data_IF_563241300228
#
_entry.id   IF_563241300228
#
_cell.length_a   1.000
_cell.length_b   1.000
_cell.length_c   1.000
_cell.angle_alpha   90.00
_cell.angle_beta   90.00
_cell.angle_gamma   90.00
#
_symmetry.space_group_name_H-M   'P 1'
#
loop_
_entity.id
_entity.type
_entity.pdbx_description
1 polymer ?
#
# COMPACT_ATOMS: atom_id res chain seq x y z
N UNK A 1 13.29 -22.29 11.48
CA UNK A 1 13.52 -20.79 10.49
C UNK A 1 12.27 -20.29 10.27
N UNK A 2 12.28 -18.67 10.87
CA UNK A 2 11.09 -18.04 10.31
C UNK A 2 10.86 -17.83 9.00
N UNK A 3 9.55 -17.62 8.20
CA UNK A 3 9.18 -17.95 7.26
C UNK A 3 9.18 -16.36 6.93
N UNK A 4 9.73 -16.49 5.43
CA UNK A 4 10.32 -14.88 5.00
C UNK A 4 8.86 -14.72 3.93
N UNK A 5 8.36 -13.01 4.29
CA UNK A 5 7.39 -12.96 3.27
C UNK A 5 7.58 -12.06 2.81
N UNK A 6 8.40 -11.11 2.52
CA UNK A 6 9.10 -10.83 1.44
C UNK A 6 10.09 -11.21 1.07
N UNK A 7 10.52 -11.62 -0.19
CA UNK A 7 11.71 -11.85 -0.70
C UNK A 7 11.59 -10.60 -2.55
N UNK A 8 13.01 -10.35 -2.09
CA UNK A 8 13.52 -9.68 -3.29
C UNK A 8 14.77 -9.71 -4.38
N UNK A 9 14.90 -10.40 -5.37
CA UNK A 9 15.76 -11.09 -6.19
C UNK A 9 15.99 -9.94 -7.22
N UNK A 10 17.44 -9.39 -7.14
CA UNK A 10 17.83 -8.21 -8.25
C UNK A 10 16.72 -7.13 -8.68
N UNK A 11 15.56 -6.94 -8.05
CA UNK A 11 14.62 -6.30 -8.25
C UNK A 11 15.22 -5.07 -8.91
N UNK A 12 14.97 -4.82 -9.59
CA UNK A 12 15.09 -3.06 -11.00
C UNK A 12 14.31 -2.58 -11.13
N UNK A 13 14.34 -1.06 -11.37
CA UNK A 13 13.34 -0.29 -11.84
C UNK A 13 13.78 0.96 -12.46
N UNK A 14 13.89 0.74 -14.23
CA UNK A 14 14.06 1.75 -15.00
C UNK A 14 12.33 2.96 -15.00
N UNK A 15 12.64 4.35 -15.11
CA UNK A 15 11.63 5.00 -15.45
C UNK A 15 11.92 5.80 -16.63
N UNK A 16 11.28 5.85 -18.09
CA UNK A 16 11.68 6.76 -19.10
C UNK A 16 10.67 7.86 -18.59
N UNK A 17 11.52 9.29 -18.87
CA UNK A 17 10.70 10.29 -19.21
C UNK A 17 11.28 10.82 -20.43
N UNK A 18 10.56 10.81 -21.31
CA UNK A 18 10.77 11.35 -22.81
C UNK A 18 11.95 10.19 -23.03
N UNK A 19 13.36 10.88 -24.09
CA UNK A 19 14.46 10.28 -24.01
C UNK A 19 15.43 9.31 -22.70
N UNK A 20 15.04 10.07 -21.70
CA UNK A 20 15.57 9.78 -20.47
C UNK A 20 15.32 8.64 -19.78
N UNK A 21 16.96 7.84 -19.55
CA UNK A 21 15.92 7.02 -18.90
C UNK A 21 16.83 6.78 -17.09
N UNK A 22 15.91 6.79 -16.17
CA UNK A 22 16.12 7.07 -14.53
C UNK A 22 16.36 5.70 -13.98
N UNK A 23 17.54 5.33 -13.30
CA UNK A 23 17.74 3.75 -12.94
C UNK A 23 17.00 3.76 -11.10
N UNK A 24 15.93 4.11 -11.02
CA UNK A 24 15.26 4.40 -9.55
C UNK A 24 15.84 2.80 -8.74
N UNK A 25 15.84 1.38 -9.26
CA UNK A 25 16.46 0.39 -8.71
C UNK A 25 17.49 0.03 -9.28
N UNK A 26 18.62 -0.56 -8.83
CA UNK A 26 19.55 -1.28 -9.15
C UNK A 26 19.73 -2.38 -9.26
N UNK A 27 19.15 -3.52 -8.66
CA UNK A 27 19.11 -4.86 -8.52
C UNK A 27 19.53 -5.51 -7.22
N UNK A 28 18.37 -4.78 -6.28
CA UNK A 28 17.77 -4.95 -4.82
C UNK A 28 17.71 -6.37 -4.51
N UNK A 29 18.29 -6.95 -3.57
CA UNK A 29 18.16 -8.13 -3.05
C UNK A 29 17.92 -8.35 -1.86
N UNK A 30 16.94 -8.56 -1.33
CA UNK A 30 16.67 -8.37 0.41
C UNK A 30 15.54 -9.27 0.91
N UNK A 31 15.16 -10.21 1.66
CA UNK A 31 14.34 -10.69 2.67
C UNK A 31 14.04 -9.79 3.86
N UNK A 32 12.49 -10.37 4.15
CA UNK A 32 11.78 -9.47 5.53
C UNK A 32 11.08 -10.69 5.53
N UNK A 33 11.54 -11.21 7.20
CA UNK A 33 10.59 -12.55 7.67
C UNK A 33 9.51 -12.06 8.40
N UNK A 34 8.53 -12.82 9.09
CA UNK A 34 7.35 -12.65 10.05
C UNK A 34 8.02 -12.11 11.15
N UNK A 35 7.02 -10.96 11.68
CA UNK A 35 7.46 -10.29 12.90
C UNK A 35 8.64 -9.13 12.92
N UNK A 36 9.51 -8.99 11.10
CA UNK A 36 10.42 -7.85 11.30
C UNK A 36 9.40 -6.72 11.18
N UNK A 37 10.27 -5.84 11.78
CA UNK A 37 10.13 -4.17 11.53
C UNK A 37 11.38 -3.59 10.70
N UNK A 38 11.39 -3.37 9.35
CA UNK A 38 12.59 -2.74 8.72
C UNK A 38 12.28 -1.50 8.39
N UNK A 39 13.32 -0.31 8.49
CA UNK A 39 13.61 0.68 7.77
C UNK A 39 14.49 0.86 6.69
N UNK A 40 14.01 1.78 5.72
CA UNK A 40 14.62 1.78 4.47
C UNK A 40 14.89 3.21 4.69
N UNK A 41 16.45 3.42 4.47
CA UNK A 41 16.94 4.97 4.76
C UNK A 41 18.54 5.17 3.61
N UNK A 42 18.46 6.57 3.61
CA UNK A 42 19.06 7.07 2.58
C UNK A 42 18.84 8.36 2.39
N UNK A 43 19.32 9.03 1.19
CA UNK A 43 19.38 10.15 0.59
C UNK A 43 18.26 10.42 -0.13
N UNK A 44 17.87 11.33 -0.67
CA UNK A 44 16.50 12.07 -1.63
C UNK A 44 17.04 11.21 -2.63
N UNK A 45 15.95 10.52 -3.50
CA UNK A 45 16.46 10.11 -4.92
C UNK A 45 16.83 9.25 -4.93
N UNK A 46 17.02 8.11 -3.88
CA UNK A 46 18.10 6.67 -3.62
C UNK A 46 16.97 5.96 -4.02
N UNK A 47 15.83 5.96 -4.73
CA UNK A 47 14.78 4.57 -4.45
C UNK A 47 14.03 4.38 -3.61
N UNK A 48 14.09 4.86 -2.33
CA UNK A 48 12.63 4.53 -1.59
C UNK A 48 11.52 4.10 -1.26
N UNK A 49 11.09 5.28 -2.13
CA UNK A 49 9.64 5.63 -2.50
C UNK A 49 9.52 4.86 -3.44
N UNK A 50 10.01 4.36 -4.26
CA UNK A 50 10.38 3.37 -5.83
C UNK A 50 10.33 1.83 -5.08
N UNK A 51 10.76 1.74 -4.11
CA UNK A 51 10.92 0.08 -3.62
C UNK A 51 9.44 0.09 -2.60
N UNK A 52 9.39 0.77 -2.04
CA UNK A 52 8.12 0.87 -0.74
C UNK A 52 6.86 0.57 -1.90
N UNK A 53 6.64 1.67 -3.22
CA UNK A 53 5.64 1.57 -4.04
C UNK A 53 5.14 -0.17 -4.96
N UNK A 54 6.49 -0.90 -4.76
CA UNK A 54 6.72 -2.21 -5.76
C UNK A 54 6.44 -2.68 -4.48
N UNK A 55 7.41 -2.66 -3.16
CA UNK A 55 6.61 -3.98 -2.19
C UNK A 55 4.65 -3.78 -2.20
N UNK A 56 4.26 -2.63 -2.00
CA UNK A 56 3.24 -2.45 -1.74
C UNK A 56 1.82 -2.62 -3.13
N UNK A 57 2.85 -3.14 -3.80
CA UNK A 57 2.15 -3.92 -5.13
C UNK A 57 1.66 -2.58 -6.07
N UNK A 58 2.08 -1.18 -5.71
CA UNK A 58 1.57 -0.12 -6.34
C UNK A 58 2.18 0.05 -7.57
N UNK A 59 3.42 -0.33 -8.01
CA UNK A 59 3.92 -0.40 -9.05
C UNK A 59 4.34 -1.61 -9.74
N UNK A 60 5.39 -1.93 -10.64
CA UNK A 60 5.95 -2.98 -11.37
C UNK A 60 7.20 -3.27 -11.26
N UNK A 61 8.29 -4.25 -10.69
CA UNK A 61 9.36 -3.91 -11.19
C UNK A 61 10.06 -3.90 -12.70
N UNK A 62 10.73 -3.18 -13.51
CA UNK A 62 11.73 -3.37 -14.80
C UNK A 62 11.72 -4.84 -15.19
N UNK A 63 12.92 -5.51 -14.08
CA UNK A 63 13.26 -6.94 -13.86
C UNK A 63 13.40 -7.19 -12.56
N UNK A 64 13.86 -8.68 -12.86
CA UNK A 64 14.21 -9.32 -11.34
C UNK A 64 13.14 -9.76 -10.69
N UNK A 65 12.82 -10.03 -9.62
CA UNK A 65 11.37 -10.88 -8.61
C UNK A 65 11.20 -10.54 -7.56
N UNK A 66 9.92 -10.29 -7.39
CA UNK A 66 9.28 -10.21 -5.91
C UNK A 66 8.40 -11.06 -5.65
N UNK A 67 8.75 -11.97 -4.31
CA UNK A 67 7.83 -13.15 -3.91
C UNK A 67 7.01 -12.43 -2.35
N UNK A 68 5.93 -12.57 -2.63
CA UNK A 68 5.12 -12.21 -1.61
C UNK A 68 4.41 -13.40 -0.66
N UNK A 69 4.98 -14.07 0.68
CA UNK A 69 4.60 -14.97 1.06
C UNK A 69 4.54 -16.10 0.21
N UNK A 70 5.88 -16.13 -0.47
CA UNK A 70 6.31 -17.64 -1.64
C UNK A 70 5.76 -17.21 -2.87
N UNK A 71 4.78 -16.34 -2.74
CA UNK A 71 3.86 -16.46 -3.85
C UNK A 71 4.45 -15.28 -5.04
N UNK A 72 4.82 -15.63 -6.71
CA UNK A 72 5.74 -14.17 -7.36
C UNK A 72 4.88 -13.76 -7.85
N UNK A 73 4.80 -12.41 -7.16
CA UNK A 73 3.80 -11.10 -7.75
C UNK A 73 4.03 -10.18 -8.41
N UNK A 74 5.74 -10.39 -8.88
CA UNK A 74 6.08 -9.49 -10.12
C UNK A 74 5.42 -9.58 -11.53
N UNK A 75 5.00 -10.85 -11.76
CA UNK A 75 4.77 -11.37 -13.13
C UNK A 75 2.91 -11.20 -13.00
N UNK A 76 2.50 -10.49 -11.84
CA UNK A 76 0.78 -10.30 -11.85
C UNK A 76 0.05 -9.56 -12.79
N UNK A 77 -0.98 -9.93 -12.74
CA UNK A 77 -1.62 -8.40 -13.77
C UNK A 77 -2.01 -7.54 -12.92
N UNK A 78 -2.44 -6.78 -13.22
CA UNK A 78 -3.27 -5.37 -12.60
C UNK A 78 -4.32 -5.53 -11.54
N UNK A 79 -5.25 -6.79 -11.79
CA UNK A 79 -6.40 -7.28 -11.23
C UNK A 79 -6.24 -7.75 -10.14
N UNK A 80 -5.14 -8.88 -10.40
CA UNK A 80 -4.29 -9.67 -9.20
C UNK A 80 -3.36 -8.58 -8.12
N UNK A 81 -2.67 -7.80 -8.27
CA UNK A 81 -2.04 -7.02 -7.90
C UNK A 81 -3.20 -6.03 -7.14
N UNK A 82 -4.83 -5.79 -7.39
CA UNK A 82 -5.28 -4.96 -6.80
C UNK A 82 -5.84 -5.72 -6.05
N UNK A 83 -6.56 -7.30 -5.47
CA UNK A 83 -6.79 -8.22 -5.08
C UNK A 83 -5.74 -8.48 -4.38
N UNK A 84 -3.85 -8.57 -4.39
CA UNK A 84 -2.92 -8.60 -3.14
C UNK A 84 -3.10 -7.57 -2.24
N UNK A 85 -2.98 -6.32 -2.72
CA UNK A 85 -3.53 -5.01 -1.87
C UNK A 85 -4.15 -4.99 -1.00
N UNK A 86 -5.72 -5.14 -2.00
CA UNK A 86 -6.94 -5.56 -0.63
C UNK A 86 -6.70 -6.50 0.81
N UNK A 87 -6.02 -7.34 -0.23
CA UNK A 87 -6.10 -8.76 1.09
C UNK A 87 -4.69 -8.90 2.06
N UNK A 88 -3.85 -8.11 1.52
CA UNK A 88 -2.39 -8.69 2.31
C UNK A 88 -1.69 -7.55 2.77
N UNK A 89 -1.79 -6.24 1.87
CA UNK A 89 -1.30 -5.42 2.22
C UNK A 89 -1.89 -4.17 2.71
N UNK A 90 -1.30 -3.46 4.06
CA UNK A 90 -1.75 -2.07 4.63
C UNK A 90 -0.42 -1.38 4.10
N UNK A 91 -1.20 0.13 3.81
CA UNK A 91 -0.29 1.15 2.72
C UNK A 91 -0.53 2.39 3.66
N UNK A 92 0.63 2.76 4.96
CA UNK A 92 -0.17 4.10 5.60
C UNK A 92 0.92 5.14 4.45
N UNK A 93 0.05 5.83 3.55
CA UNK A 93 0.48 7.26 2.87
C UNK A 93 1.19 8.25 3.20
N UNK A 94 2.20 9.01 2.98
CA UNK A 94 3.04 10.08 3.43
C UNK A 94 1.92 11.37 2.70
N UNK A 95 1.02 11.19 1.97
CA UNK A 95 0.13 12.25 1.63
C UNK A 95 -1.38 11.71 1.94
N UNK A 96 -2.20 11.72 2.46
CA UNK A 96 -3.65 11.21 3.33
C UNK A 96 -4.06 10.01 2.02
N UNK A 97 -4.32 10.67 0.44
CA UNK A 97 -4.79 10.09 -0.64
C UNK A 97 -6.49 9.53 -0.14
N UNK A 98 -6.83 10.84 0.60
CA UNK A 98 -7.91 10.45 0.85
C UNK A 98 -9.24 11.05 -0.60
N UNK A 99 -10.19 10.37 -0.37
CA UNK A 99 -11.20 11.05 -1.67
C UNK A 99 -11.92 12.65 -1.12
N UNK A 100 -11.61 13.58 -0.95
CA UNK A 100 -11.80 14.83 -1.05
C UNK A 100 -13.14 15.50 -0.94
N UNK A 101 -14.25 14.42 -1.51
CA UNK A 101 -15.69 15.29 -1.37
C UNK A 101 -16.71 13.74 -0.80
N UNK A 102 -15.86 12.84 -0.01
CA UNK A 102 -16.54 11.76 0.65
C UNK A 102 -16.27 12.31 2.07
N UNK A 103 -17.38 11.44 2.40
CA UNK A 103 -16.90 11.38 4.66
C UNK A 103 -15.83 10.38 4.64
N UNK A 104 -15.78 10.51 6.05
CA UNK A 104 -14.53 9.02 6.89
C UNK A 104 -15.16 7.60 6.47
N UNK A 105 -16.31 8.05 6.94
CA UNK A 105 -17.18 6.38 6.59
C UNK A 105 -16.85 5.90 5.12
N UNK A 106 -17.26 7.04 4.21
CA UNK A 106 -17.44 6.16 2.61
C UNK A 106 -16.00 6.13 2.41
N UNK A 107 -14.74 6.84 2.71
CA UNK A 107 -13.72 6.57 2.50
C UNK A 107 -13.22 5.25 2.89
N UNK A 108 -13.66 4.58 4.10
CA UNK A 108 -13.17 3.59 5.02
C UNK A 108 -13.98 1.77 4.42
N UNK A 109 -15.02 2.48 3.77
CA UNK A 109 -15.88 1.47 2.78
C UNK A 109 -15.25 1.20 1.67
N UNK A 110 -14.54 2.38 1.36
CA UNK A 110 -14.19 1.86 -0.36
C UNK A 110 -13.37 0.75 -0.43
N UNK A 111 -12.63 0.45 0.45
CA UNK A 111 -11.59 -1.53 0.27
C UNK A 111 -12.62 -1.92 0.56
N UNK A 112 -13.66 -2.01 1.10
CA UNK A 112 -14.91 -2.91 1.28
C UNK A 112 -15.38 -3.77 0.00
N UNK A 113 -15.64 -2.52 -0.88
CA UNK A 113 -16.51 -2.88 -2.31
C UNK A 113 -16.31 -3.67 -3.33
N UNK A 114 -14.43 -3.89 -2.76
CA UNK A 114 -13.78 -4.69 -3.35
C UNK A 114 -13.96 -6.55 -2.47
N UNK A 115 -14.78 -6.42 -1.81
CA UNK A 115 -14.60 -8.05 -0.45
C UNK A 115 -16.09 -8.08 -1.07
N UNK A 116 -16.53 -9.41 -0.83
CA UNK A 116 -17.42 -10.29 -1.32
C UNK A 116 -18.52 -10.10 0.44
N UNK A 117 -18.97 -8.50 0.81
CA UNK A 117 -19.43 -8.61 2.02
C UNK A 117 -20.83 -7.58 1.46
N UNK A 118 -21.75 -7.76 2.59
CA UNK A 118 -23.34 -6.86 2.41
C UNK A 118 -22.91 -5.58 2.34
N UNK A 119 -23.90 -4.80 1.96
CA UNK A 119 -23.66 -3.35 2.26
C UNK A 119 -23.33 -3.23 3.96
N UNK A 120 -24.74 -3.62 4.80
CA UNK A 120 -24.63 -3.58 6.05
C UNK A 120 -23.36 -4.13 7.11
N UNK A 121 -22.75 -5.21 6.61
CA UNK A 121 -21.61 -5.47 7.27
C UNK A 121 -20.59 -4.44 6.91
N UNK A 122 -20.24 -3.79 5.51
CA UNK A 122 -19.32 -3.14 5.08
C UNK A 122 -19.58 -2.00 5.74
N UNK A 123 -20.63 -1.37 6.33
CA UNK A 123 -20.87 -0.08 7.17
C UNK A 123 -20.48 -0.32 8.62
N UNK A 124 -21.19 -1.48 9.26
CA UNK A 124 -20.74 -1.99 10.55
C UNK A 124 -19.25 -2.23 10.42
N UNK A 125 -18.27 -2.72 9.69
CA UNK A 125 -16.83 -2.54 9.65
C UNK A 125 -15.89 -1.68 9.94
N UNK A 126 -16.22 -0.69 8.53
CA UNK A 126 -15.89 0.67 8.36
C UNK A 126 -16.32 1.73 9.73
N UNK A 127 -17.43 1.75 10.38
CA UNK A 127 -17.65 2.40 11.83
C UNK A 127 -16.90 2.04 12.93
N UNK A 128 -16.41 0.39 13.20
CA UNK A 128 -15.55 -0.29 13.99
C UNK A 128 -14.00 0.20 13.88
N UNK A 129 -13.75 0.11 12.01
CA UNK A 129 -12.48 1.05 12.33
C UNK A 129 -12.12 2.32 12.74
N UNK A 130 -12.86 3.20 12.41
CA UNK A 130 -13.30 4.30 12.66
C UNK A 130 -13.22 4.40 14.35
N UNK A 131 -13.85 3.92 14.79
CA UNK A 131 -13.95 3.89 16.62
C UNK A 131 -12.67 3.57 17.17
N UNK A 132 -12.03 2.00 16.42
CA UNK A 132 -10.37 1.91 16.86
C UNK A 132 -9.60 3.05 16.35
N UNK A 133 -9.85 4.17 16.09
CA UNK A 133 -8.52 4.98 15.54
C UNK A 133 -9.05 6.74 16.22
N UNK A 134 -9.86 6.41 17.11
CA UNK A 134 -10.84 7.60 17.58
C UNK A 134 -11.71 8.53 16.76
N UNK A 135 -12.34 8.21 15.63
CA UNK A 135 -13.13 8.94 14.75
C UNK A 135 -14.67 8.37 14.77
N UNK A 136 -15.57 7.56 15.95
CA UNK A 136 -16.23 7.19 15.47
C UNK A 136 -17.24 8.44 15.64
N UNK A 137 -16.65 9.56 16.03
CA UNK A 137 -17.83 11.04 16.57
C UNK A 137 -17.49 11.59 14.72
N UNK A 138 -16.94 11.01 13.92
CA UNK A 138 -16.46 12.17 12.91
C UNK A 138 -16.72 11.25 11.87
N UNK A 139 -17.42 10.29 11.68
CA UNK A 139 -17.54 8.86 10.52
C UNK A 139 -18.65 9.71 9.43
N UNK A 140 -19.26 11.21 9.78
CA UNK A 140 -19.89 11.83 8.50
C UNK A 140 -19.17 13.17 8.35
N UNK A 141 -18.09 13.34 8.60
CA UNK A 141 -17.03 14.57 8.50
C UNK A 141 -16.92 13.97 6.79
N UNK A 142 -16.68 15.05 5.94
CA UNK A 142 -15.98 15.29 5.42
C UNK A 142 -14.44 15.02 4.97
N UNK A 143 -13.26 14.96 4.33
CA UNK A 143 -11.87 14.82 4.31
C UNK A 143 -11.47 16.19 4.94
N UNK A 144 -11.92 17.36 3.98
CA UNK A 144 -11.63 18.86 4.52
C UNK A 144 -12.21 19.60 5.75
N UNK A 145 -12.88 18.54 6.09
CA UNK A 145 -13.48 19.21 8.45
C UNK A 145 -12.53 17.93 8.97
N UNK A 146 -11.43 17.19 8.64
CA UNK A 146 -10.76 16.86 9.58
C UNK A 146 -9.48 17.32 9.32
N UNK A 147 -8.58 17.49 10.70
CA UNK A 147 -7.03 17.77 10.84
C UNK A 147 -6.47 17.09 9.83
N UNK A 148 -5.27 17.14 9.98
CA UNK A 148 -4.20 16.45 9.42
C UNK A 148 -3.90 15.63 10.24
N UNK A 149 -3.85 15.31 11.65
CA UNK A 149 -3.48 14.41 12.52
C UNK A 149 -4.83 12.96 12.27
N UNK A 150 -6.23 13.73 12.23
CA UNK A 150 -6.93 13.09 11.92
C UNK A 150 -7.39 12.42 10.65
N UNK A 151 -6.54 12.65 9.78
CA UNK A 151 -6.81 12.43 7.94
C UNK A 151 -5.87 11.46 7.85
N UNK A 152 -4.83 11.25 8.56
CA UNK A 152 -3.67 10.54 8.65
C UNK A 152 -3.86 9.08 9.46
N UNK A 153 -5.44 9.40 10.60
CA UNK A 153 -5.28 7.96 11.22
C UNK A 153 -6.47 6.98 10.43
#
# INVERSE_FOLDING_TARGET
MTKAIIRLENLEKTYRVGETEVHALRGVTYEVHEGEFVAIMGPSGSGKSTLMNIIGCLDRPTSGRYFLEGEEVSTFDRDKLAHIRNRKIGFVFQTFNLLSRTTALENVELPLLYSNVSSKVMTELAKKALASVGLGDRIHHKTNQLSGGEQQR
#
